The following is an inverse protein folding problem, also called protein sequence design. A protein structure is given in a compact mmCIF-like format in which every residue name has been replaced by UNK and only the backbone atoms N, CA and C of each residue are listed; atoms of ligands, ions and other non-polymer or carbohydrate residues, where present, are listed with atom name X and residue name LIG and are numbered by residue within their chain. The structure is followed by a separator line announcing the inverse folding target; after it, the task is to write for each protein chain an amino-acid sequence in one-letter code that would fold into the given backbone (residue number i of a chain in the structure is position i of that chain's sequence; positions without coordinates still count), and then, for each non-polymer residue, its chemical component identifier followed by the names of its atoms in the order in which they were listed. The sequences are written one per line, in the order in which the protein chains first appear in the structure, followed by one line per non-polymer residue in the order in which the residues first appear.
data_IF_043929916310
#
_entry.id   IF_043929916310
#
_cell.length_a   1.000
_cell.length_b   1.000
_cell.length_c   1.000
_cell.angle_alpha   90.00
_cell.angle_beta   90.00
_cell.angle_gamma   90.00
#
_symmetry.space_group_name_H-M   'P 1'
#
loop_
_entity.id
_entity.type
_entity.pdbx_description
1 polymer ?
#
# COMPACT_ATOMS: atom_id res chain seq x y z
N UNK A 1 5.26 12.41 -15.55
CA UNK A 1 6.36 12.80 -15.30
C UNK A 1 7.30 12.22 -14.57
N UNK A 2 8.31 12.23 -14.84
CA UNK A 2 9.30 11.24 -13.46
C UNK A 2 10.48 13.01 -12.95
N UNK A 3 10.51 12.71 -11.35
CA UNK A 3 11.73 13.12 -10.88
C UNK A 3 12.52 13.06 -11.05
N UNK A 4 14.15 13.66 -10.48
CA UNK A 4 15.08 14.27 -10.33
C UNK A 4 16.11 12.55 -10.65
N UNK A 5 15.85 11.79 -9.48
CA UNK A 5 16.17 10.64 -9.14
C UNK A 5 16.16 8.87 -10.34
N UNK A 6 15.22 9.79 -11.15
CA UNK A 6 15.81 8.06 -12.35
C UNK A 6 14.35 6.78 -11.78
N UNK A 7 13.95 6.97 -11.07
CA UNK A 7 12.82 6.02 -10.99
C UNK A 7 11.42 6.24 -11.44
N UNK A 8 11.03 5.88 -12.20
CA UNK A 8 9.45 5.94 -12.58
C UNK A 8 9.27 4.27 -11.94
N UNK A 9 8.42 4.53 -10.93
CA UNK A 9 7.86 3.02 -10.33
C UNK A 9 6.30 2.92 -10.76
N UNK A 10 5.94 2.38 -12.10
CA UNK A 10 4.71 1.64 -12.40
C UNK A 10 4.06 1.01 -11.04
N UNK A 11 4.17 1.00 -10.33
CA UNK A 11 3.85 0.08 -9.50
C UNK A 11 2.99 0.84 -8.45
N UNK A 12 2.50 1.72 -7.90
CA UNK A 12 1.64 2.55 -7.87
C UNK A 12 0.44 2.31 -8.51
N UNK A 13 0.47 2.72 -9.86
CA UNK A 13 -0.75 2.61 -11.00
C UNK A 13 -1.41 1.42 -11.34
N UNK A 14 -0.10 0.24 -10.60
CA UNK A 14 -0.83 -1.17 -11.17
C UNK A 14 -1.72 -1.88 -9.92
N UNK A 15 -0.86 -1.27 -8.56
CA UNK A 15 -1.54 -1.78 -7.55
C UNK A 15 -2.81 -1.10 -6.94
N UNK A 16 -3.22 -0.08 -7.69
CA UNK A 16 -4.49 0.73 -7.40
C UNK A 16 -5.89 -0.49 -7.42
N UNK A 17 -5.70 -0.92 -8.73
CA UNK A 17 -6.52 -1.73 -9.81
C UNK A 17 -6.92 -2.84 -8.90
N UNK A 18 -6.48 -3.31 -7.96
CA UNK A 18 -6.81 -4.50 -7.03
C UNK A 18 -7.35 -4.50 -5.63
N UNK A 19 -7.60 -2.68 -5.79
CA UNK A 19 -7.55 -2.80 -4.36
C UNK A 19 -9.04 -1.58 -3.62
N UNK A 20 -9.98 -2.05 -4.93
CA UNK A 20 -10.93 -1.51 -4.59
C UNK A 20 -12.31 -1.41 -4.00
N UNK A 21 -11.58 -2.33 -2.43
CA UNK A 21 -12.87 -1.93 -1.09
C UNK A 21 -12.03 -0.69 -0.21
N UNK A 22 -10.61 -0.65 -0.50
CA UNK A 22 -10.04 -0.03 0.73
C UNK A 22 -10.28 1.66 0.65
N UNK A 23 -10.74 2.42 1.64
CA UNK A 23 -10.71 3.99 1.67
C UNK A 23 -8.84 4.48 0.84
N UNK A 24 -9.08 5.25 0.14
CA UNK A 24 -7.66 5.88 -0.43
C UNK A 24 -6.52 5.93 0.69
N UNK A 25 -6.60 6.65 1.66
CA UNK A 25 -5.78 6.64 2.68
C UNK A 25 -5.68 5.68 2.91
N UNK A 26 -6.50 4.41 3.17
CA UNK A 26 -5.62 3.17 3.78
C UNK A 26 -4.73 2.53 3.08
N UNK A 27 -5.22 3.03 1.71
CA UNK A 27 -4.36 1.84 0.43
C UNK A 27 -2.88 2.75 0.66
N UNK A 28 -2.74 3.94 1.25
CA UNK A 28 -1.87 4.77 1.11
C UNK A 28 -0.69 4.39 2.38
N UNK A 29 -1.53 4.41 2.93
CA UNK A 29 -0.97 3.64 4.54
C UNK A 29 0.07 2.13 4.12
N UNK A 30 -1.03 1.21 3.32
CA UNK A 30 -0.21 0.23 2.81
C UNK A 30 0.35 -0.30 1.94
N UNK A 31 0.58 1.06 0.80
CA UNK A 31 2.02 1.24 -0.04
C UNK A 31 2.83 1.53 0.86
N UNK A 32 3.27 2.86 1.19
CA UNK A 32 4.28 3.22 2.63
C UNK A 32 4.98 1.44 2.98
N UNK A 33 4.01 0.96 3.60
CA UNK A 33 4.58 -0.39 4.22
C UNK A 33 5.39 -0.81 3.59
N UNK A 34 4.51 -1.48 2.27
CA UNK A 34 5.21 -2.14 1.07
C UNK A 34 6.68 -1.99 0.86
N UNK A 35 6.50 -0.54 0.60
CA UNK A 35 7.70 0.34 -0.10
C UNK A 35 9.22 0.07 1.18
N UNK A 36 8.84 0.45 2.37
CA UNK A 36 9.85 0.08 3.68
C UNK A 36 9.94 -1.26 4.00
N UNK A 37 9.21 -2.48 3.98
CA UNK A 37 9.56 -3.93 3.53
C UNK A 37 10.25 -4.13 2.29
N UNK A 38 10.60 -3.78 1.22
CA UNK A 38 10.71 -3.67 0.13
C UNK A 38 12.06 -3.56 0.46
N UNK A 39 12.75 -2.13 1.16
CA UNK A 39 13.96 -1.98 1.23
C UNK A 39 14.83 -3.18 2.03
N UNK A 40 14.15 -3.67 2.79
CA UNK A 40 15.13 -5.00 3.68
C UNK A 40 14.64 -6.26 2.72
N UNK A 41 14.56 -6.05 1.44
CA UNK A 41 14.11 -7.46 0.95
C UNK A 41 13.11 -8.39 1.30
N UNK A 42 12.09 -7.68 2.35
CA UNK A 42 10.96 -8.25 3.01
C UNK A 42 9.67 -7.92 1.33
N UNK A 43 8.95 -9.23 1.84
CA UNK A 43 7.19 -8.89 0.98
C UNK A 43 6.26 -9.33 2.07
N UNK A 44 5.20 -8.06 1.95
CA UNK A 44 4.41 -8.10 2.60
C UNK A 44 3.63 -8.87 1.83
N UNK A 45 2.85 -9.68 2.65
CA UNK A 45 0.93 -10.91 1.92
C UNK A 45 0.01 -10.54 2.51
N UNK A 46 0.08 -9.69 3.57
CA UNK A 46 -0.91 -9.38 4.48
C UNK A 46 -0.73 -8.07 4.88
N UNK A 47 -2.24 -7.15 4.72
CA UNK A 47 -2.17 -6.23 6.01
C UNK A 47 -3.76 -5.94 6.63
N UNK A 48 -3.74 -6.50 8.14
CA UNK A 48 -4.76 -6.05 8.83
C UNK A 48 -4.72 -4.75 9.72
N UNK A 49 -5.86 -4.05 9.43
CA UNK A 49 -5.97 -2.23 10.15
C UNK A 49 -7.29 -2.20 10.87
N UNK A 50 -7.09 -1.96 12.33
CA UNK A 50 -8.77 -1.59 12.60
C UNK A 50 -8.93 -0.31 12.64
N UNK A 51 -9.67 0.96 12.51
CA UNK A 51 -9.80 1.86 12.93
C UNK A 51 -10.25 1.55 14.33
N UNK A 52 -9.09 2.43 15.49
CA UNK A 52 -9.43 2.63 16.42
C UNK A 52 -10.45 3.05 17.12
N UNK A 53 -11.43 4.41 16.20
CA UNK A 53 -12.83 4.75 16.75
C UNK A 53 -13.92 4.21 16.70
N UNK A 54 -13.97 3.54 15.21
CA UNK A 54 -14.90 2.36 14.96
C UNK A 54 -14.81 1.03 14.88
N UNK A 55 -13.61 0.51 15.34
CA UNK A 55 -13.09 -0.72 15.25
C UNK A 55 -13.83 -1.61 13.70
N UNK A 56 -13.49 -0.88 13.12
CA UNK A 56 -13.85 -0.93 11.31
C UNK A 56 -12.33 -1.66 10.89
N UNK A 57 -12.59 -3.27 10.58
CA UNK A 57 -11.14 -3.80 9.80
C UNK A 57 -11.32 -3.64 8.66
N UNK A 58 -9.94 -2.87 8.30
CA UNK A 58 -10.15 -3.55 6.78
C UNK A 58 -8.69 -4.30 6.35
N UNK A 59 -9.23 -5.48 5.07
CA UNK A 59 -7.80 -6.62 5.38
C UNK A 59 -7.39 -5.89 4.01
N UNK A 60 -5.99 -5.73 3.51
CA UNK A 60 -5.18 -6.02 2.58
C UNK A 60 -4.68 -7.46 2.34
N UNK A 61 -4.87 -7.94 0.60
CA UNK A 61 -4.14 -9.29 0.41
C UNK A 61 -4.08 -9.62 -1.08
N UNK A 62 -2.83 -9.69 -1.09
CA UNK A 62 -2.21 -9.77 -2.35
C UNK A 62 -2.71 -11.21 -2.90
#
# INVERSE_FOLDING_TARGET
MKNNEGYPDPTASKAIHEADKLPKHIMDVVHTLKLVAGMVGLRIKSVELEDRKSGKRYTWRR
#
